data_IF_168318117554
#
_entry.id   IF_168318117554
#
_cell.length_a   1.000
_cell.length_b   1.000
_cell.length_c   1.000
_cell.angle_alpha   90.00
_cell.angle_beta   90.00
_cell.angle_gamma   90.00
#
_symmetry.space_group_name_H-M   'P 1'
#
loop_
_entity.id
_entity.type
_entity.pdbx_description
1 polymer ?
#
# COMPACT_ATOMS: atom_id res chain seq x y z
N UNK A 1 38.75 15.57 60.18
CA UNK A 1 38.70 16.96 59.29
C UNK A 1 38.96 17.26 60.40
N UNK A 2 39.25 18.77 60.43
CA UNK A 2 39.39 20.44 60.86
C UNK A 2 37.84 20.61 61.00
N UNK A 3 37.57 21.02 61.61
CA UNK A 3 36.26 22.35 61.72
C UNK A 3 36.28 23.11 60.95
N UNK A 4 37.39 24.24 59.77
CA UNK A 4 37.22 24.81 59.29
C UNK A 4 37.02 24.09 57.80
N UNK A 5 37.67 22.62 57.95
CA UNK A 5 37.31 22.14 56.07
C UNK A 5 35.66 21.87 56.37
N UNK A 6 34.84 21.41 57.44
CA UNK A 6 34.37 20.98 57.24
C UNK A 6 32.59 22.14 56.91
N UNK A 7 33.04 23.37 57.49
CA UNK A 7 32.39 24.67 57.59
C UNK A 7 32.75 25.20 55.47
N UNK A 8 33.48 24.99 54.94
CA UNK A 8 34.28 25.01 54.06
C UNK A 8 33.33 24.27 52.49
N UNK A 9 33.45 22.97 53.09
CA UNK A 9 32.82 21.83 52.77
C UNK A 9 31.13 22.34 52.53
N UNK A 10 30.70 22.39 53.97
CA UNK A 10 29.25 22.85 53.93
C UNK A 10 28.37 23.74 52.82
N UNK A 11 29.57 25.03 52.90
CA UNK A 11 29.20 26.46 52.50
C UNK A 11 29.50 26.09 50.44
N UNK A 12 29.75 24.58 50.24
CA UNK A 12 30.47 24.57 48.87
C UNK A 12 29.10 23.58 48.47
N UNK A 13 28.53 22.49 49.33
CA UNK A 13 27.57 22.12 49.85
C UNK A 13 26.25 22.45 48.61
N UNK A 14 26.11 23.86 49.61
CA UNK A 14 25.01 24.71 49.78
C UNK A 14 24.76 25.78 48.31
N UNK A 15 26.17 25.64 48.20
CA UNK A 15 26.29 26.63 46.60
C UNK A 15 26.10 25.54 45.80
N UNK A 16 26.33 24.44 45.39
CA UNK A 16 26.04 23.24 44.55
C UNK A 16 24.65 22.87 44.87
N UNK A 17 24.11 22.91 45.45
CA UNK A 17 22.97 22.91 45.70
C UNK A 17 21.39 24.18 45.16
N UNK A 18 22.16 25.52 45.02
CA UNK A 18 21.86 26.40 44.55
C UNK A 18 21.84 26.65 43.16
N UNK A 19 22.65 26.05 43.07
CA UNK A 19 22.85 25.61 41.31
C UNK A 19 21.97 24.71 41.00
N UNK A 20 21.76 23.75 41.73
CA UNK A 20 20.14 22.46 41.02
C UNK A 20 19.17 23.27 41.21
N UNK A 21 18.49 24.40 42.23
CA UNK A 21 17.47 25.29 42.15
C UNK A 21 17.01 26.01 40.48
N UNK A 22 18.36 26.38 39.53
CA UNK A 22 18.24 26.88 38.60
C UNK A 22 18.97 26.24 37.82
N UNK A 23 17.75 25.36 37.22
CA UNK A 23 18.54 24.16 35.64
C UNK A 23 17.84 25.10 34.74
N UNK A 24 19.23 25.41 33.85
CA UNK A 24 19.25 26.53 32.79
C UNK A 24 18.47 27.67 32.98
N UNK A 25 18.82 28.40 33.98
CA UNK A 25 18.06 30.07 34.61
C UNK A 25 16.30 30.19 34.92
N UNK A 26 16.10 28.84 34.54
CA UNK A 26 14.52 28.96 35.26
C UNK A 26 14.54 28.24 36.25
N UNK A 27 13.20 28.85 37.11
CA UNK A 27 13.10 27.92 38.48
C UNK A 27 12.78 26.57 38.26
N UNK A 28 13.12 26.07 39.07
CA UNK A 28 12.81 24.30 39.22
C UNK A 28 11.41 24.33 39.71
N UNK A 29 10.17 24.26 39.50
CA UNK A 29 8.82 24.29 39.53
C UNK A 29 9.06 23.12 41.26
N UNK A 30 7.97 24.48 42.30
CA UNK A 30 7.49 23.59 43.67
C UNK A 30 6.82 22.24 43.20
N UNK A 31 7.93 20.97 43.84
CA UNK A 31 7.25 19.96 44.26
C UNK A 31 7.96 18.61 43.41
N UNK A 32 8.76 19.21 42.20
CA UNK A 32 9.46 18.30 41.27
C UNK A 32 11.11 17.37 41.26
N UNK A 33 11.38 17.18 42.68
CA UNK A 33 12.50 16.73 43.27
C UNK A 33 12.32 16.58 44.65
N UNK A 34 11.56 15.45 45.02
CA UNK A 34 11.98 14.62 46.47
C UNK A 34 13.05 14.48 47.00
N UNK A 35 14.20 14.61 46.35
CA UNK A 35 15.92 14.65 46.61
C UNK A 35 16.42 15.98 47.11
N UNK A 36 16.00 16.76 46.87
CA UNK A 36 16.15 18.53 46.54
C UNK A 36 15.43 18.96 48.23
N UNK A 37 14.38 18.82 48.59
CA UNK A 37 13.36 19.13 49.82
C UNK A 37 14.43 18.37 51.09
N UNK A 38 14.26 17.14 50.72
CA UNK A 38 15.20 16.05 51.78
C UNK A 38 15.94 16.67 52.25
N UNK A 39 17.30 17.09 51.30
CA UNK A 39 18.56 17.55 51.06
C UNK A 39 18.29 19.14 52.32
N UNK A 40 17.55 19.82 51.88
CA UNK A 40 17.51 20.78 52.74
C UNK A 40 16.82 20.74 54.18
N UNK A 41 16.11 20.04 54.14
CA UNK A 41 15.58 19.39 55.38
C UNK A 41 16.44 18.82 56.52
N UNK A 42 17.35 17.81 55.65
CA UNK A 42 18.88 17.59 56.75
C UNK A 42 19.62 19.03 57.37
N UNK A 43 20.03 19.76 56.09
CA UNK A 43 20.64 21.18 56.51
C UNK A 43 20.18 21.96 57.30
N UNK A 44 18.73 22.43 57.06
CA UNK A 44 18.04 23.02 58.52
C UNK A 44 18.55 22.12 59.89
N UNK A 45 17.97 20.57 59.58
CA UNK A 45 18.45 19.93 60.92
C UNK A 45 19.63 19.86 61.29
N UNK A 46 20.66 19.78 60.77
CA UNK A 46 21.98 19.80 60.77
C UNK A 46 22.32 21.17 61.58
N UNK A 47 22.09 22.93 61.01
CA UNK A 47 22.16 23.98 61.69
C UNK A 47 20.98 23.44 63.04
N UNK A 48 20.16 23.49 63.31
CA UNK A 48 19.62 23.69 64.82
C UNK A 48 20.04 22.38 65.80
N UNK A 49 21.04 21.12 65.49
CA UNK A 49 21.48 20.46 66.12
C UNK A 49 23.02 20.87 66.34
N UNK A 50 23.69 22.02 65.38
CA UNK A 50 24.93 23.07 66.08
C UNK A 50 24.15 23.99 66.99
N UNK A 51 23.36 24.66 66.64
CA UNK A 51 23.19 25.27 68.33
C UNK A 51 22.92 24.97 68.94
N UNK A 52 22.10 23.54 69.16
CA UNK A 52 22.16 22.81 70.56
C UNK A 52 22.77 21.92 71.09
N UNK A 53 23.66 21.75 70.79
CA UNK A 53 25.01 20.78 71.33
C UNK A 53 27.02 20.98 70.70
N UNK A 54 27.58 21.25 71.58
CA UNK A 54 28.54 21.61 70.59
C UNK A 54 29.67 20.47 71.25
N UNK A 55 29.48 19.48 71.98
CA UNK A 55 30.07 18.60 72.45
C UNK A 55 29.43 16.80 72.47
N UNK A 56 28.95 16.48 71.33
CA UNK A 56 28.59 15.20 71.62
C UNK A 56 28.90 14.22 70.53
N UNK A 57 28.99 12.61 71.04
CA UNK A 57 29.61 11.89 70.08
C UNK A 57 28.30 11.27 69.00
N UNK A 58 27.17 12.09 68.62
CA UNK A 58 26.14 12.26 68.30
C UNK A 58 26.30 12.91 66.68
N UNK A 59 27.10 13.87 66.69
CA UNK A 59 27.90 14.67 65.36
C UNK A 59 28.21 13.24 64.75
N UNK A 60 29.03 12.68 65.35
CA UNK A 60 29.94 12.18 64.42
C UNK A 60 28.82 11.05 63.37
N UNK A 61 27.78 10.39 64.23
CA UNK A 61 26.95 9.26 63.64
C UNK A 61 26.45 10.25 62.76
N UNK A 62 25.53 11.53 62.84
CA UNK A 62 25.50 12.22 61.47
C UNK A 62 25.39 12.38 60.87
N UNK A 63 27.30 12.89 60.86
CA UNK A 63 27.93 13.13 59.80
C UNK A 63 28.28 11.52 58.56
N UNK A 64 28.49 10.65 59.82
CA UNK A 64 28.45 9.12 58.96
C UNK A 64 26.73 9.39 58.09
N UNK A 65 26.12 9.55 59.10
CA UNK A 65 24.74 9.19 58.31
C UNK A 65 24.61 10.35 56.52
N UNK A 66 24.78 11.64 57.26
CA UNK A 66 24.66 12.27 56.02
C UNK A 66 25.58 11.97 54.89
N UNK A 67 26.98 11.45 54.83
CA UNK A 67 28.08 11.05 54.30
C UNK A 67 27.33 9.70 53.64
N UNK A 68 26.65 8.57 53.83
CA UNK A 68 26.09 7.69 53.46
C UNK A 68 24.68 8.07 52.29
N UNK A 69 23.87 9.03 52.74
CA UNK A 69 23.41 9.87 52.34
C UNK A 69 23.41 10.94 51.06
N UNK A 70 24.51 11.10 51.13
CA UNK A 70 25.26 11.89 49.67
C UNK A 70 25.33 11.10 49.02
N UNK A 71 26.40 9.51 49.37
CA UNK A 71 27.08 9.23 48.41
C UNK A 71 26.10 8.48 47.79
N UNK A 72 24.66 8.14 48.34
CA UNK A 72 23.60 7.18 47.49
C UNK A 72 22.96 8.27 46.59
N UNK A 73 22.78 9.43 47.53
CA UNK A 73 22.15 10.36 45.86
C UNK A 73 22.55 10.74 44.72
N UNK A 74 24.39 10.74 45.37
CA UNK A 74 25.22 10.99 44.00
C UNK A 74 25.33 9.70 42.88
N UNK A 75 25.41 8.41 43.59
CA UNK A 75 25.26 7.01 42.83
C UNK A 75 24.07 7.48 42.00
N UNK A 76 22.39 7.35 42.46
CA UNK A 76 21.41 8.04 41.65
C UNK A 76 21.47 9.18 40.63
N UNK A 77 22.10 9.91 40.92
CA UNK A 77 21.89 10.90 39.91
C UNK A 77 23.11 10.58 38.82
N UNK A 78 24.13 9.40 39.16
CA UNK A 78 25.22 9.16 37.85
C UNK A 78 24.57 8.18 37.38
N UNK A 79 23.67 7.50 37.70
CA UNK A 79 23.15 6.24 36.97
C UNK A 79 22.12 7.29 35.93
N UNK A 80 20.96 8.12 36.73
CA UNK A 80 20.23 9.11 35.87
C UNK A 80 20.65 9.81 34.72
N UNK A 81 22.02 10.32 34.99
CA UNK A 81 22.73 11.30 33.82
C UNK A 81 22.98 10.24 33.27
N UNK A 82 23.77 8.98 33.16
CA UNK A 82 24.09 7.99 32.25
C UNK A 82 23.35 7.61 31.54
N UNK A 83 21.50 7.32 32.00
CA UNK A 83 20.49 6.96 31.19
C UNK A 83 20.22 8.09 30.32
N UNK A 84 20.18 9.35 30.72
CA UNK A 84 19.76 10.19 30.17
C UNK A 84 20.86 10.71 28.47
N UNK A 85 22.17 10.43 28.81
CA UNK A 85 22.96 10.44 27.37
C UNK A 85 22.79 8.94 26.45
N UNK A 86 22.68 7.74 27.19
CA UNK A 86 22.01 6.79 26.15
C UNK A 86 20.90 6.85 25.66
N UNK A 87 19.88 7.63 26.19
CA UNK A 87 18.73 8.15 25.53
C UNK A 87 19.24 8.79 24.58
N UNK A 88 20.25 10.08 24.95
CA UNK A 88 20.16 11.72 23.76
C UNK A 88 20.56 10.61 22.94
N UNK A 89 21.60 9.72 22.79
CA UNK A 89 22.97 8.73 21.61
C UNK A 89 21.90 8.33 20.58
N UNK A 90 20.74 7.52 21.74
CA UNK A 90 20.01 6.58 20.49
C UNK A 90 18.59 8.11 19.87
N UNK A 91 18.62 8.75 20.63
CA UNK A 91 17.75 9.83 19.72
C UNK A 91 18.29 10.65 18.85
N UNK A 92 19.60 10.72 18.44
CA UNK A 92 20.52 11.45 17.43
C UNK A 92 20.58 9.77 16.60
N UNK A 93 20.67 8.66 16.76
CA UNK A 93 21.19 7.95 15.99
C UNK A 93 19.45 7.77 14.93
N UNK A 94 18.67 7.69 16.02
CA UNK A 94 17.06 7.50 14.95
C UNK A 94 16.66 8.46 14.15
N UNK A 95 17.46 10.27 14.77
CA UNK A 95 17.22 11.22 13.59
C UNK A 95 18.23 10.84 12.46
N UNK A 96 19.58 10.63 12.70
CA UNK A 96 20.09 10.52 11.34
C UNK A 96 19.60 9.23 10.40
N UNK A 97 18.87 8.17 11.02
CA UNK A 97 18.29 7.47 10.47
C UNK A 97 17.15 7.76 9.88
N UNK A 98 16.36 8.95 10.11
CA UNK A 98 14.68 9.26 9.00
C UNK A 98 15.93 10.29 8.69
N UNK A 99 16.61 10.72 8.55
CA UNK A 99 17.25 12.20 7.76
C UNK A 99 17.87 11.14 6.74
N UNK A 100 18.34 9.50 6.68
CA UNK A 100 18.63 8.88 5.64
C UNK A 100 17.82 7.92 4.59
N UNK A 101 16.70 8.19 5.52
CA UNK A 101 15.74 7.56 5.21
C UNK A 101 14.63 8.68 3.83
N UNK A 102 14.56 9.49 4.28
CA UNK A 102 13.92 11.05 3.46
C UNK A 102 14.89 11.08 2.13
N UNK A 103 16.22 11.21 2.64
CA UNK A 103 17.28 11.33 1.82
C UNK A 103 17.41 10.01 0.25
N UNK A 104 17.08 9.01 0.91
CA UNK A 104 16.53 7.69 0.32
C UNK A 104 15.34 8.00 -1.18
N UNK A 105 14.10 8.04 0.17
CA UNK A 105 12.90 8.54 -0.55
C UNK A 105 12.91 9.82 -1.46
N UNK A 106 14.02 11.05 -1.69
CA UNK A 106 13.82 12.07 -2.40
C UNK A 106 14.63 11.43 -3.29
N UNK A 107 15.73 10.49 -3.43
CA UNK A 107 16.39 9.61 -4.63
C UNK A 107 15.34 9.23 -5.51
N UNK A 108 14.67 8.31 -4.98
CA UNK A 108 13.87 7.36 -5.13
C UNK A 108 13.07 8.19 -6.18
N UNK A 109 12.49 9.47 -5.90
CA UNK A 109 11.21 10.15 -6.43
C UNK A 109 11.82 10.92 -7.66
N UNK A 110 13.13 11.18 -7.64
CA UNK A 110 13.51 11.88 -8.42
C UNK A 110 14.06 11.12 -9.50
N UNK A 111 14.40 9.78 -9.65
CA UNK A 111 14.60 8.52 -10.51
C UNK A 111 13.60 8.33 -11.01
N UNK A 112 12.39 8.21 -10.67
CA UNK A 112 10.90 7.79 -10.87
C UNK A 112 10.64 9.20 -11.98
N UNK A 113 10.86 10.07 -11.68
CA UNK A 113 10.51 11.39 -12.34
C UNK A 113 11.75 11.30 -13.93
N UNK A 114 12.76 11.19 -13.47
CA UNK A 114 13.38 10.74 -14.90
C UNK A 114 13.11 9.74 -15.78
N UNK A 115 13.30 8.52 -15.23
CA UNK A 115 13.40 7.51 -15.72
C UNK A 115 12.39 6.55 -16.47
N UNK A 116 10.97 7.39 -16.12
CA UNK A 116 9.62 6.27 -16.63
C UNK A 116 8.41 6.74 -16.73
N UNK A 117 7.77 7.97 -16.33
CA UNK A 117 6.78 8.38 -16.59
C UNK A 117 6.17 9.44 -17.71
N UNK A 118 6.44 10.48 -17.87
CA UNK A 118 5.93 11.54 -18.17
C UNK A 118 6.44 11.40 -19.66
N UNK A 119 7.29 11.67 -19.94
CA UNK A 119 7.94 10.89 -21.68
C UNK A 119 7.02 9.63 -22.42
N UNK A 120 7.43 8.86 -22.13
CA UNK A 120 6.66 7.84 -22.31
C UNK A 120 4.62 7.84 -22.63
N UNK A 121 3.92 8.37 -21.28
CA UNK A 121 3.14 8.69 -21.36
C UNK A 121 2.61 9.64 -22.46
N UNK A 122 3.17 10.68 -22.68
CA UNK A 122 2.91 11.51 -23.57
C UNK A 122 3.47 11.27 -25.21
N UNK A 123 4.58 10.57 -25.01
CA UNK A 123 4.54 9.81 -26.44
C UNK A 123 3.19 9.12 -26.92
N UNK A 124 2.94 8.00 -25.92
CA UNK A 124 2.08 7.55 -26.38
C UNK A 124 0.71 8.04 -26.78
N UNK A 125 0.35 9.42 -25.92
CA UNK A 125 -0.93 10.16 -25.80
C UNK A 125 -0.57 10.89 -27.09
N UNK A 126 0.45 11.53 -27.87
CA UNK A 126 0.31 11.92 -29.09
C UNK A 126 0.32 10.69 -30.41
N UNK A 127 0.62 9.51 -29.82
CA UNK A 127 0.19 8.51 -31.12
C UNK A 127 -0.80 8.29 -30.73
N UNK A 128 -1.73 8.21 -29.52
CA UNK A 128 -3.29 7.65 -29.29
C UNK A 128 -3.91 9.04 -30.15
N UNK A 129 -3.40 9.95 -30.12
CA UNK A 129 -4.10 11.19 -30.75
C UNK A 129 -4.14 10.89 -32.51
N UNK A 130 -3.19 10.87 -32.68
CA UNK A 130 -2.47 10.67 -34.23
C UNK A 130 -3.44 9.50 -34.78
N UNK A 131 -3.70 8.59 -33.93
CA UNK A 131 -4.22 7.29 -34.73
C UNK A 131 -6.35 7.64 -34.60
N UNK A 132 -6.68 8.45 -33.52
CA UNK A 132 -8.08 8.77 -33.79
C UNK A 132 -7.99 9.64 -34.81
N UNK A 133 -7.64 10.99 -34.85
CA UNK A 133 -6.95 11.27 -36.26
C UNK A 133 -7.18 10.67 -37.62
N UNK A 134 -6.57 9.92 -37.43
CA UNK A 134 -6.70 8.61 -39.08
C UNK A 134 -7.87 8.48 -39.12
N UNK A 135 -8.18 7.19 -37.87
CA UNK A 135 -9.51 6.57 -37.63
C UNK A 135 -10.68 7.65 -38.63
N UNK A 136 -11.04 8.98 -37.27
CA UNK A 136 -12.04 9.87 -38.19
C UNK A 136 -11.94 10.24 -39.77
N UNK A 137 -10.90 10.34 -39.90
CA UNK A 137 -10.88 10.67 -41.46
C UNK A 137 -11.04 9.37 -42.27
N UNK A 138 -10.52 8.35 -42.11
CA UNK A 138 -10.88 6.93 -42.62
C UNK A 138 -12.28 6.92 -42.56
N UNK A 139 -13.19 7.38 -41.51
CA UNK A 139 -14.90 7.07 -41.03
C UNK A 139 -15.22 8.02 -42.26
N UNK A 140 -14.71 9.41 -42.62
CA UNK A 140 -14.97 10.51 -43.27
C UNK A 140 -15.21 9.73 -44.61
N UNK A 141 -14.07 9.08 -45.06
CA UNK A 141 -13.94 8.61 -46.45
C UNK A 141 -14.78 7.39 -46.52
N UNK A 142 -14.85 6.61 -45.90
CA UNK A 142 -15.78 5.32 -45.95
C UNK A 142 -17.80 6.07 -46.33
N UNK A 143 -18.17 7.13 -45.17
CA UNK A 143 -19.21 7.83 -45.45
C UNK A 143 -19.54 8.37 -46.49
N UNK A 144 -18.44 8.91 -47.35
CA UNK A 144 -18.37 9.94 -48.42
C UNK A 144 -18.63 8.40 -49.65
N UNK A 145 -18.34 7.77 -49.59
CA UNK A 145 -17.96 6.63 -50.38
C UNK A 145 -19.12 5.77 -50.52
N UNK A 146 -19.43 5.98 -49.36
CA UNK A 146 -21.01 5.08 -49.02
C UNK A 146 -22.45 5.41 -49.56
N UNK A 147 -22.07 7.41 -49.56
CA UNK A 147 -22.97 8.49 -50.16
C UNK A 147 -23.54 8.37 -51.67
N UNK A 148 -22.05 7.98 -52.13
CA UNK A 148 -21.88 8.03 -53.60
C UNK A 148 -21.98 6.66 -54.34
N UNK A 149 -22.29 5.38 -53.15
CA UNK A 149 -22.50 3.98 -53.78
C UNK A 149 -24.06 3.83 -53.33
N UNK A 150 -24.81 5.10 -53.12
CA UNK A 150 -26.67 4.87 -53.05
C UNK A 150 -27.32 5.02 -54.49
N UNK A 151 -26.58 3.82 -55.65
CA UNK A 151 -27.59 3.48 -56.25
C UNK A 151 -28.49 2.50 -55.77
N UNK A 152 -30.26 3.12 -55.68
CA UNK A 152 -31.06 1.73 -55.50
C UNK A 152 -30.73 0.48 -55.91
N UNK A 153 -31.00 0.13 -54.89
CA UNK A 153 -30.03 -1.26 -54.72
C UNK A 153 -31.95 -2.31 -54.82
N UNK A 154 -31.77 -2.73 -55.23
CA UNK A 154 -32.76 -3.48 -55.69
C UNK A 154 -32.78 -5.44 -54.87
N UNK A 155 -33.87 -4.83 -53.84
CA UNK A 155 -33.33 -6.21 -52.29
C UNK A 155 -32.50 -7.64 -52.70
N UNK A 156 -31.75 -7.49 -51.93
CA UNK A 156 -30.52 -8.44 -52.33
C UNK A 156 -31.17 -9.89 -52.44
N UNK A 157 -31.71 -10.09 -53.79
CA UNK A 157 -32.37 -11.53 -54.43
C UNK A 157 -30.95 -12.08 -54.08
N UNK A 158 -30.89 -12.71 -52.88
CA UNK A 158 -29.75 -13.93 -52.71
C UNK A 158 -29.65 -15.04 -53.49
N UNK A 159 -28.70 -15.66 -54.06
CA UNK A 159 -28.63 -16.11 -55.26
C UNK A 159 -29.57 -17.51 -55.26
N UNK A 160 -30.66 -17.57 -55.82
CA UNK A 160 -31.71 -18.15 -56.07
C UNK A 160 -30.76 -19.16 -57.03
N UNK A 161 -30.69 -20.54 -56.81
CA UNK A 161 -30.12 -21.27 -57.71
C UNK A 161 -31.57 -21.88 -58.47
N UNK A 162 -31.60 -21.77 -59.60
CA UNK A 162 -32.44 -22.02 -60.20
C UNK A 162 -32.75 -23.91 -60.30
N UNK A 163 -32.23 -24.35 -59.54
CA UNK A 163 -32.66 -26.01 -59.38
C UNK A 163 -31.96 -26.35 -57.69
N UNK A 164 -33.42 -25.58 -56.95
CA UNK A 164 -33.58 -26.08 -55.71
C UNK A 164 -33.60 -27.36 -55.95
N UNK A 165 -32.79 -28.51 -55.29
CA UNK A 165 -33.25 -29.64 -55.36
C UNK A 165 -34.00 -29.66 -53.78
N UNK A 166 -35.55 -30.83 -54.05
CA UNK A 166 -36.13 -31.20 -52.39
C UNK A 166 -35.12 -31.23 -51.40
N UNK A 167 -33.83 -31.93 -51.53
CA UNK A 167 -32.97 -32.25 -50.61
C UNK A 167 -32.43 -30.72 -50.24
N UNK A 168 -31.73 -29.99 -51.09
CA UNK A 168 -31.20 -28.71 -50.95
C UNK A 168 -32.11 -27.88 -49.88
N UNK A 169 -33.40 -27.38 -50.28
CA UNK A 169 -34.94 -27.35 -49.58
C UNK A 169 -34.88 -28.04 -48.16
N UNK A 170 -34.76 -28.76 -48.17
CA UNK A 170 -34.71 -29.67 -46.98
C UNK A 170 -33.64 -29.20 -46.16
N UNK A 171 -32.52 -29.59 -46.43
CA UNK A 171 -31.04 -29.13 -46.26
C UNK A 171 -31.45 -27.17 -45.23
N UNK A 172 -31.52 -26.50 -46.05
CA UNK A 172 -31.94 -25.24 -45.75
C UNK A 172 -32.65 -25.14 -44.45
N UNK A 173 -33.98 -25.54 -44.91
CA UNK A 173 -35.31 -25.98 -43.27
C UNK A 173 -34.63 -26.35 -42.21
N UNK A 174 -33.84 -27.59 -42.11
CA UNK A 174 -33.27 -28.16 -41.30
C UNK A 174 -32.27 -27.44 -40.64
N UNK A 175 -31.14 -26.71 -41.82
CA UNK A 175 -30.39 -25.66 -41.06
C UNK A 175 -31.19 -24.64 -40.34
N UNK A 176 -32.34 -24.09 -40.57
CA UNK A 176 -32.98 -22.91 -39.86
C UNK A 176 -33.45 -23.37 -38.19
N UNK A 177 -33.76 -24.53 -38.63
CA UNK A 177 -34.48 -25.31 -37.30
C UNK A 177 -33.52 -26.02 -36.02
N UNK A 178 -32.69 -26.08 -36.41
CA UNK A 178 -31.68 -26.98 -35.47
C UNK A 178 -30.60 -26.55 -35.55
N UNK A 179 -29.97 -25.36 -36.62
CA UNK A 179 -28.39 -24.64 -36.00
C UNK A 179 -28.84 -23.02 -35.79
N UNK A 180 -30.12 -22.67 -36.25
CA UNK A 180 -29.68 -20.26 -36.41
C UNK A 180 -29.69 -20.38 -34.94
N UNK A 181 -29.71 -21.04 -34.30
CA UNK A 181 -30.16 -20.57 -32.44
C UNK A 181 -29.06 -21.44 -31.73
N UNK A 182 -28.23 -22.44 -32.49
CA UNK A 182 -27.34 -22.17 -31.38
C UNK A 182 -25.88 -21.98 -31.74
N UNK A 183 -25.56 -21.25 -30.67
CA UNK A 183 -24.42 -20.53 -30.31
C UNK A 183 -23.29 -21.30 -29.86
N UNK A 184 -22.31 -20.44 -30.37
CA UNK A 184 -20.93 -21.27 -30.61
C UNK A 184 -20.03 -21.56 -29.38
N UNK A 185 -20.36 -21.30 -28.52
CA UNK A 185 -20.12 -21.31 -27.21
C UNK A 185 -19.88 -22.32 -26.25
N UNK A 186 -21.87 -23.26 -26.87
CA UNK A 186 -22.00 -24.25 -26.50
C UNK A 186 -21.62 -25.72 -27.14
N UNK A 187 -21.29 -26.35 -26.38
CA UNK A 187 -20.79 -27.93 -26.72
C UNK A 187 -22.75 -28.52 -27.54
N UNK A 188 -22.35 -28.90 -28.81
CA UNK A 188 -23.32 -29.66 -29.78
C UNK A 188 -24.22 -30.46 -28.26
N UNK A 189 -25.44 -30.17 -28.67
CA UNK A 189 -27.04 -31.01 -27.88
C UNK A 189 -26.62 -32.33 -28.48
N UNK A 190 -26.43 -33.67 -27.42
CA UNK A 190 -26.47 -35.11 -27.85
C UNK A 190 -27.66 -35.59 -28.55
N UNK A 191 -27.44 -36.22 -29.74
CA UNK A 191 -28.59 -36.69 -30.43
C UNK A 191 -28.56 -35.48 -31.50
N UNK A 192 -27.93 -34.55 -31.55
CA UNK A 192 -28.56 -32.93 -32.53
C UNK A 192 -28.50 -33.91 -34.28
N UNK A 193 -27.44 -34.83 -34.24
CA UNK A 193 -27.63 -34.93 -35.57
C UNK A 193 -28.53 -36.43 -36.24
N UNK A 194 -29.17 -37.35 -35.25
CA UNK A 194 -29.88 -38.09 -35.45
C UNK A 194 -31.17 -37.15 -35.66
N UNK A 195 -31.55 -36.30 -34.94
CA UNK A 195 -32.81 -35.30 -35.60
C UNK A 195 -32.64 -35.06 -36.67
N UNK A 196 -31.88 -33.70 -36.57
CA UNK A 196 -31.29 -33.92 -37.97
C UNK A 196 -31.45 -34.73 -39.35
N UNK A 197 -31.29 -35.93 -38.88
CA UNK A 197 -31.14 -37.21 -40.22
C UNK A 197 -32.84 -37.53 -39.86
N UNK A 198 -33.56 -37.59 -38.92
CA UNK A 198 -35.30 -37.35 -39.03
C UNK A 198 -35.75 -36.91 -39.99
N UNK A 199 -35.35 -35.74 -39.73
CA UNK A 199 -36.03 -34.67 -39.88
C UNK A 199 -35.85 -34.51 -41.62
N UNK A 200 -34.91 -34.59 -42.01
CA UNK A 200 -34.15 -34.73 -43.57
C UNK A 200 -34.88 -36.21 -44.04
N UNK A 201 -35.22 -37.39 -43.36
CA UNK A 201 -35.77 -38.37 -43.74
C UNK A 201 -37.26 -38.66 -44.11
N UNK A 202 -37.91 -37.03 -43.51
CA UNK A 202 -39.55 -37.19 -43.45
C UNK A 202 -39.56 -36.12 -44.79
N UNK A 203 -38.78 -35.49 -44.70
CA UNK A 203 -38.74 -33.98 -45.85
C UNK A 203 -38.87 -34.89 -47.26
N UNK A 204 -37.34 -35.48 -47.14
CA UNK A 204 -36.64 -36.28 -48.94
C UNK A 204 -36.95 -37.40 -49.24
N UNK A 205 -37.18 -38.62 -48.14
CA UNK A 205 -37.81 -40.16 -48.29
C UNK A 205 -36.64 -40.17 -49.17
N UNK A 206 -35.18 -40.17 -48.68
CA UNK A 206 -33.80 -41.26 -49.04
C UNK A 206 -33.47 -41.81 -48.10
N UNK A 207 -32.61 -42.84 -48.71
CA UNK A 207 -31.39 -43.71 -48.44
C UNK A 207 -31.40 -43.32 -46.95
N UNK A 208 -30.84 -43.94 -45.91
CA UNK A 208 -30.38 -43.65 -44.52
C UNK A 208 -29.36 -43.42 -44.65
N UNK A 209 -28.15 -43.71 -46.02
CA UNK A 209 -27.13 -43.81 -45.58
C UNK A 209 -26.24 -42.11 -46.18
N UNK A 210 -27.54 -41.99 -46.94
CA UNK A 210 -27.40 -40.36 -48.02
C UNK A 210 -27.46 -39.38 -46.73
N UNK A 211 -28.62 -39.47 -46.05
CA UNK A 211 -29.34 -38.82 -44.99
C UNK A 211 -28.55 -38.44 -43.92
N UNK A 212 -27.34 -39.37 -43.69
CA UNK A 212 -26.04 -38.90 -42.78
C UNK A 212 -25.44 -38.04 -43.27
N UNK A 213 -24.46 -38.40 -44.66
CA UNK A 213 -23.90 -37.83 -45.04
C UNK A 213 -24.49 -36.26 -45.33
N UNK A 214 -26.11 -35.70 -45.41
CA UNK A 214 -26.52 -34.50 -45.59
C UNK A 214 -26.63 -33.77 -44.69
N UNK A 215 -26.86 -34.78 -43.24
CA UNK A 215 -26.84 -34.24 -41.75
C UNK A 215 -25.40 -33.60 -41.51
N UNK A 216 -24.77 -34.41 -41.63
CA UNK A 216 -22.81 -33.91 -41.99
C UNK A 216 -22.87 -32.81 -42.26
N UNK A 217 -22.96 -32.49 -43.87
CA UNK A 217 -22.74 -31.58 -44.55
C UNK A 217 -23.31 -30.16 -44.04
N UNK A 218 -24.46 -30.35 -43.11
CA UNK A 218 -25.44 -28.74 -42.63
C UNK A 218 -24.52 -28.40 -41.51
N UNK A 219 -23.76 -29.33 -40.86
CA UNK A 219 -23.36 -29.06 -39.47
C UNK A 219 -22.27 -28.23 -39.45
N UNK A 220 -22.09 -26.91 -38.39
CA UNK A 220 -21.23 -25.95 -38.78
C UNK A 220 -20.07 -26.52 -38.50
N UNK A 221 -18.67 -25.78 -39.04
CA UNK A 221 -17.49 -25.90 -38.94
C UNK A 221 -16.75 -25.83 -37.56
N UNK A 222 -16.99 -24.53 -37.08
CA UNK A 222 -16.77 -24.12 -35.82
C UNK A 222 -17.13 -24.37 -34.61
N UNK A 223 -17.57 -25.84 -34.54
CA UNK A 223 -18.21 -26.24 -33.27
C UNK A 223 -17.06 -26.95 -32.30
N UNK A 224 -16.77 -26.43 -31.10
CA UNK A 224 -15.90 -26.85 -30.50
C UNK A 224 -16.03 -28.28 -30.15
N UNK A 225 -14.74 -29.21 -30.57
CA UNK A 225 -14.52 -30.79 -30.19
C UNK A 225 -14.83 -31.21 -28.97
N UNK A 226 -15.43 -31.69 -28.39
CA UNK A 226 -16.26 -32.36 -27.57
C UNK A 226 -15.23 -33.22 -27.18
#
# INVERSE_FOLDING_TARGET
MSEQNLWSWLGSARERLGVLKYRHGKPVPEGSSPIGEKAEALIVSLDQLKTACPKAPALSELESALHGYLAASIEELTNVTGAMLDHRDKAVTMKQRAEEAEAQVALLLSQAVTEGGDTDYRAMQERAEQAERRARYLEQQLSAQADQQSPQQPPAAGLVFPYATKQLEAMRDAAIEFWHQHDRSTPMPYGIQKRVQIFLAERTGESSRKLEELAKAIKPDDLPKA
#
